data_IF_677663930055
#
_entry.id   IF_677663930055
#
_cell.length_a   1.000
_cell.length_b   1.000
_cell.length_c   1.000
_cell.angle_alpha   90.00
_cell.angle_beta   90.00
_cell.angle_gamma   90.00
#
_symmetry.space_group_name_H-M   'P 1'
#
loop_
_entity.id
_entity.type
_entity.pdbx_description
1 polymer ?
#
# COMPACT_ATOMS: atom_id res chain seq x y z
N UNK A 1 -0.64 -32.61 -36.99
CA UNK A 1 0.40 -32.03 -36.12
C UNK A 1 0.69 -30.74 -36.47
N UNK A 2 0.26 -29.89 -35.86
CA UNK A 2 0.25 -28.34 -36.10
C UNK A 2 1.32 -27.97 -35.08
N UNK A 3 2.65 -27.66 -35.46
CA UNK A 3 3.75 -26.58 -34.60
C UNK A 3 3.09 -25.31 -34.24
N UNK A 4 2.76 -25.12 -33.09
CA UNK A 4 2.00 -23.56 -32.95
C UNK A 4 3.48 -22.81 -32.89
N UNK A 5 3.97 -22.11 -33.67
CA UNK A 5 4.91 -21.33 -33.62
C UNK A 5 4.49 -20.40 -32.41
N UNK A 6 4.71 -20.54 -31.16
CA UNK A 6 4.81 -19.18 -30.62
C UNK A 6 5.69 -17.77 -30.78
N UNK A 7 5.06 -16.51 -31.03
CA UNK A 7 5.69 -15.71 -30.71
C UNK A 7 6.95 -15.09 -30.09
N UNK A 8 8.16 -15.48 -30.41
CA UNK A 8 9.19 -14.98 -29.75
C UNK A 8 9.58 -14.01 -29.73
N UNK A 9 8.87 -13.68 -28.27
CA UNK A 9 9.55 -11.74 -28.13
C UNK A 9 10.67 -11.77 -28.00
N UNK A 10 10.87 -10.41 -29.08
CA UNK A 10 11.96 -9.96 -29.14
C UNK A 10 13.05 -9.65 -27.69
N UNK A 11 14.05 -9.85 -27.21
CA UNK A 11 14.85 -9.82 -26.01
C UNK A 11 15.75 -8.76 -26.74
N UNK A 12 14.86 -7.71 -26.37
CA UNK A 12 15.00 -5.98 -26.55
C UNK A 12 15.50 -5.76 -24.83
N UNK A 13 16.54 -5.40 -24.19
CA UNK A 13 16.64 -4.89 -23.23
C UNK A 13 15.52 -4.14 -22.71
N UNK A 14 14.56 -4.54 -21.05
CA UNK A 14 13.36 -4.14 -21.16
C UNK A 14 14.32 -3.57 -20.07
N UNK A 15 14.41 -2.32 -20.27
CA UNK A 15 15.03 -1.15 -19.29
C UNK A 15 13.89 -1.03 -17.93
N UNK A 16 14.37 -1.18 -16.88
CA UNK A 16 13.22 -1.58 -15.67
C UNK A 16 12.56 -0.45 -15.91
N UNK A 17 11.46 -0.91 -16.66
CA UNK A 17 9.93 0.01 -16.12
C UNK A 17 9.39 -0.12 -15.39
N UNK A 18 10.09 0.98 -14.64
CA UNK A 18 9.36 1.45 -12.97
C UNK A 18 8.25 1.91 -13.71
N UNK A 19 7.25 1.37 -14.29
CA UNK A 19 5.61 1.93 -14.67
C UNK A 19 5.06 2.14 -12.81
N UNK A 20 5.31 3.37 -12.87
CA UNK A 20 4.86 4.22 -11.81
C UNK A 20 3.35 4.49 -11.82
N UNK A 21 2.64 3.39 -11.95
CA UNK A 21 0.93 3.28 -12.04
C UNK A 21 0.39 3.64 -10.93
N UNK A 22 -0.03 5.09 -10.52
CA UNK A 22 -0.65 5.94 -9.50
C UNK A 22 -1.54 4.31 -9.51
N UNK A 23 -1.38 3.98 -7.97
CA UNK A 23 -2.23 3.50 -7.73
C UNK A 23 -3.60 3.93 -7.54
N UNK A 24 -4.30 4.01 -8.48
CA UNK A 24 -6.16 4.19 -7.51
C UNK A 24 -6.68 5.19 -8.59
N UNK A 25 -8.28 4.48 -8.29
CA UNK A 25 -9.25 5.08 -8.77
C UNK A 25 -10.22 6.49 -7.76
N UNK A 26 -9.30 6.58 -7.10
CA UNK A 26 -10.07 7.85 -5.64
C UNK A 26 -8.20 8.43 -6.05
N UNK A 27 -8.56 9.34 -6.74
CA UNK A 27 -7.27 10.05 -6.81
C UNK A 27 -6.46 11.09 -5.72
N UNK A 28 -7.55 11.69 -5.28
CA UNK A 28 -7.25 12.78 -3.93
C UNK A 28 -6.98 11.96 -2.45
N UNK A 29 -7.94 10.69 -2.01
CA UNK A 29 -6.98 10.20 -0.86
C UNK A 29 -6.26 9.43 -1.25
N UNK A 30 -4.90 9.41 -1.12
CA UNK A 30 -4.40 8.50 -0.95
C UNK A 30 -3.19 8.60 -0.22
N UNK A 31 -1.95 7.35 0.01
CA UNK A 31 -1.07 7.39 1.16
C UNK A 31 -0.18 8.73 0.99
N UNK A 32 -0.11 9.38 -0.25
CA UNK A 32 1.23 10.66 0.32
C UNK A 32 -0.32 11.59 0.83
N UNK A 33 -1.24 12.07 0.60
CA UNK A 33 -2.49 12.48 1.36
C UNK A 33 -2.27 11.96 3.06
N UNK A 34 -2.55 11.03 2.97
CA UNK A 34 -2.33 10.68 4.72
C UNK A 34 -0.90 10.50 5.50
N UNK A 35 0.20 10.23 4.12
CA UNK A 35 1.42 10.67 4.80
C UNK A 35 1.50 12.46 5.15
N UNK A 36 1.49 12.90 4.39
CA UNK A 36 1.16 14.33 5.15
C UNK A 36 -0.02 14.83 6.20
N UNK A 37 -0.73 14.16 6.11
CA UNK A 37 -1.46 14.31 7.30
C UNK A 37 -1.13 14.23 8.81
N UNK A 38 -0.23 12.74 8.55
CA UNK A 38 0.65 12.12 9.84
C UNK A 38 2.10 13.23 10.29
N UNK A 39 2.28 13.41 8.84
CA UNK A 39 3.17 14.66 9.41
C UNK A 39 2.77 15.87 9.90
N UNK A 40 1.63 16.49 9.67
CA UNK A 40 1.17 17.70 10.35
C UNK A 40 1.15 17.12 11.40
N UNK A 41 0.50 15.99 11.50
CA UNK A 41 -0.42 15.75 13.58
C UNK A 41 0.59 15.73 14.09
N UNK A 42 1.93 15.59 13.86
CA UNK A 42 3.16 15.14 14.38
C UNK A 42 3.34 16.41 15.14
N UNK A 43 2.98 17.75 14.29
CA UNK A 43 3.79 18.90 14.93
C UNK A 43 4.97 19.04 14.52
N UNK A 44 5.93 18.04 13.77
CA UNK A 44 6.98 19.19 13.14
C UNK A 44 7.97 18.89 12.23
N UNK A 45 6.59 20.08 11.65
CA UNK A 45 6.95 20.75 10.32
C UNK A 45 6.85 21.72 10.68
N UNK A 46 8.45 22.28 11.45
CA UNK A 46 8.67 23.90 11.65
C UNK A 46 9.35 24.79 10.68
N UNK A 47 8.89 24.16 9.41
CA UNK A 47 9.45 25.21 8.02
C UNK A 47 10.80 24.96 7.96
N UNK A 48 11.00 24.36 8.58
CA UNK A 48 12.89 23.87 8.25
C UNK A 48 13.21 23.43 6.98
N UNK A 49 14.10 23.62 6.17
CA UNK A 49 14.15 23.07 4.74
C UNK A 49 14.63 21.14 5.22
N UNK A 50 15.15 20.76 6.59
CA UNK A 50 14.70 19.33 6.90
C UNK A 50 13.79 19.09 7.32
N UNK A 51 12.75 19.36 7.52
CA UNK A 51 11.58 19.10 8.08
C UNK A 51 11.00 18.75 6.41
N UNK A 52 11.01 19.34 5.41
CA UNK A 52 10.38 19.20 4.31
C UNK A 52 11.01 18.34 3.18
N UNK A 53 12.82 18.32 3.21
CA UNK A 53 13.49 16.84 3.11
C UNK A 53 12.84 15.56 3.75
N UNK A 54 12.56 15.90 4.57
CA UNK A 54 11.80 14.17 5.89
C UNK A 54 10.87 14.07 5.35
N UNK A 55 9.78 15.20 4.80
CA UNK A 55 8.32 15.45 4.45
C UNK A 55 8.06 14.59 2.95
N UNK A 56 8.98 15.02 1.85
CA UNK A 56 9.51 14.45 0.79
C UNK A 56 9.66 13.24 0.40
N UNK A 57 10.28 12.30 1.67
CA UNK A 57 11.10 11.46 1.83
C UNK A 57 9.84 10.35 1.89
N UNK A 58 9.54 10.80 3.25
CA UNK A 58 8.26 10.14 3.69
C UNK A 58 6.78 9.73 2.76
N UNK A 59 6.93 10.78 2.04
CA UNK A 59 5.62 10.69 0.78
C UNK A 59 5.84 9.50 -0.65
N UNK A 60 7.52 9.65 -0.58
CA UNK A 60 8.05 9.18 -1.76
C UNK A 60 8.01 7.60 -1.14
N UNK A 61 8.20 7.50 0.11
CA UNK A 61 8.37 6.25 0.86
C UNK A 61 6.93 5.19 0.62
N UNK A 62 5.65 6.20 0.87
CA UNK A 62 5.39 5.46 1.47
C UNK A 62 3.62 5.52 0.24
N UNK A 63 3.83 6.64 -0.84
CA UNK A 63 3.41 6.20 -1.96
C UNK A 63 3.57 5.55 -3.01
N UNK A 64 5.12 5.88 -3.52
CA UNK A 64 6.14 5.73 -4.47
C UNK A 64 6.66 4.34 -4.18
N UNK A 65 7.32 3.80 -2.69
CA UNK A 65 8.64 2.73 -3.13
C UNK A 65 7.02 2.29 -2.62
N UNK A 66 6.84 1.75 -1.04
CA UNK A 66 5.09 1.01 -0.72
C UNK A 66 4.40 0.57 -1.75
N UNK A 67 3.39 1.92 -2.54
CA UNK A 67 2.88 1.68 -3.82
C UNK A 67 3.49 0.74 -4.74
N UNK A 68 4.44 1.09 -5.25
CA UNK A 68 4.79 0.39 -6.43
C UNK A 68 5.72 -1.09 -6.31
N UNK A 69 5.97 -1.52 -4.89
CA UNK A 69 6.28 -2.78 -4.48
C UNK A 69 4.92 -3.28 -4.05
N UNK A 70 4.04 -2.62 -3.79
CA UNK A 70 2.98 -3.35 -3.97
C UNK A 70 2.25 -3.60 -5.11
N UNK A 71 2.45 -3.04 -5.58
CA UNK A 71 1.33 -3.09 -7.19
C UNK A 71 2.16 -4.05 -7.96
N UNK A 72 3.85 -4.53 -7.92
CA UNK A 72 4.46 -5.04 -8.57
C UNK A 72 4.20 -6.63 -7.68
N UNK A 73 4.26 -6.72 -6.37
CA UNK A 73 3.53 -8.00 -6.17
C UNK A 73 2.14 -8.02 -6.64
N UNK A 74 0.84 -8.03 -6.65
CA UNK A 74 -0.47 -8.18 -6.61
C UNK A 74 -0.75 -8.69 -8.20
N UNK A 75 0.07 -7.86 -9.08
CA UNK A 75 0.00 -7.84 -10.30
C UNK A 75 0.94 -8.75 -11.33
N UNK A 76 2.03 -8.88 -10.43
CA UNK A 76 3.34 -9.82 -11.50
C UNK A 76 2.75 -11.46 -11.50
N UNK A 77 3.00 -11.70 -12.73
CA UNK A 77 2.07 -12.82 -13.82
C UNK A 77 3.08 -14.15 -12.99
N UNK A 78 4.28 -13.92 -11.91
CA UNK A 78 4.64 -14.82 -11.42
C UNK A 78 4.19 -15.93 -10.36
N UNK A 79 3.16 -15.54 -9.78
CA UNK A 79 2.11 -16.17 -9.04
C UNK A 79 1.48 -17.50 -9.26
N UNK A 80 1.15 -17.16 -11.02
CA UNK A 80 0.69 -18.69 -12.02
C UNK A 80 2.01 -19.25 -12.48
N UNK A 81 2.64 -18.66 -12.71
CA UNK A 81 3.92 -18.55 -13.04
C UNK A 81 4.80 -19.78 -12.41
N UNK A 82 4.71 -19.48 -11.21
CA UNK A 82 6.00 -20.17 -10.01
C UNK A 82 5.46 -21.77 -9.93
N UNK A 83 4.49 -21.87 -9.52
CA UNK A 83 4.02 -23.26 -9.44
C UNK A 83 4.23 -24.34 -10.81
N UNK A 84 3.66 -24.03 -11.51
CA UNK A 84 4.01 -24.73 -13.14
C UNK A 84 5.01 -25.26 -13.34
N UNK A 85 6.37 -23.81 -13.40
CA UNK A 85 7.53 -23.99 -13.36
C UNK A 85 8.26 -24.84 -12.64
N UNK A 86 7.82 -24.75 -10.97
CA UNK A 86 8.54 -25.93 -9.92
C UNK A 86 8.20 -27.06 -9.96
N UNK A 87 6.78 -27.21 -10.60
CA UNK A 87 6.20 -28.67 -11.18
C UNK A 87 7.48 -29.06 -12.55
N UNK A 88 7.77 -28.48 -13.38
CA UNK A 88 8.85 -29.34 -14.44
C UNK A 88 10.33 -29.39 -13.98
N UNK A 89 10.75 -28.32 -12.85
CA UNK A 89 12.08 -28.39 -12.71
C UNK A 89 12.03 -29.43 -11.63
N UNK A 90 11.36 -30.11 -10.68
CA UNK A 90 10.76 -30.90 -9.81
C UNK A 90 11.60 -32.36 -10.70
N UNK A 91 11.55 -32.47 -11.95
CA UNK A 91 11.94 -33.73 -12.77
C UNK A 91 13.33 -33.84 -12.93
N UNK A 92 13.87 -32.61 -12.83
CA UNK A 92 15.49 -32.44 -13.07
C UNK A 92 16.15 -33.51 -11.94
N UNK A 93 15.65 -32.66 -11.11
CA UNK A 93 15.93 -33.48 -9.58
C UNK A 93 16.10 -35.02 -9.30
N UNK A 94 15.40 -35.71 -9.81
CA UNK A 94 14.92 -36.71 -9.88
C UNK A 94 15.88 -37.67 -11.04
N UNK A 95 16.62 -37.32 -11.38
CA UNK A 95 17.67 -38.52 -12.59
C UNK A 95 18.44 -39.01 -11.76
N UNK A 96 18.61 -40.19 -11.39
CA UNK A 96 19.34 -41.33 -10.51
C UNK A 96 20.86 -40.14 -10.46
N UNK A 97 21.61 -40.28 -9.87
CA UNK A 97 23.09 -40.11 -9.74
C UNK A 97 23.82 -41.71 -9.66
N UNK A 98 23.83 -42.17 -10.72
CA UNK A 98 24.11 -43.85 -11.24
C UNK A 98 26.14 -43.70 -11.30
N UNK A 99 26.85 -42.55 -10.47
CA UNK A 99 28.12 -42.58 -10.25
C UNK A 99 29.12 -42.81 -9.47
N UNK A 100 29.69 -43.36 -8.86
CA UNK A 100 30.72 -43.84 -7.56
C UNK A 100 31.43 -42.81 -8.08
N UNK A 101 32.15 -41.57 -7.28
CA UNK A 101 32.80 -40.43 -7.35
C UNK A 101 33.33 -40.03 -6.28
N UNK A 102 33.99 -39.71 -5.85
CA UNK A 102 34.93 -39.23 -5.14
C UNK A 102 34.09 -37.86 -4.22
N UNK A 103 34.41 -37.25 -3.10
CA UNK A 103 33.90 -36.32 -2.22
C UNK A 103 33.71 -35.02 -2.87
N UNK A 104 35.13 -34.51 -3.40
CA UNK A 104 35.01 -33.02 -4.01
C UNK A 104 34.38 -32.66 -5.05
N UNK A 105 34.16 -33.93 -6.05
CA UNK A 105 33.45 -33.58 -7.19
C UNK A 105 32.17 -33.95 -7.04
N UNK A 106 31.58 -34.45 -5.94
CA UNK A 106 30.13 -34.28 -5.60
C UNK A 106 29.76 -32.79 -5.16
N UNK A 107 30.15 -32.58 -3.87
CA UNK A 107 30.03 -30.74 -3.79
C UNK A 107 30.21 -29.84 -5.02
N UNK A 108 31.33 -29.89 -5.46
CA UNK A 108 31.38 -29.24 -6.99
C UNK A 108 29.88 -29.38 -7.48
N UNK A 109 29.41 -30.59 -8.02
CA UNK A 109 28.54 -31.48 -9.21
C UNK A 109 26.99 -30.52 -8.27
N UNK A 110 26.89 -30.70 -6.95
CA UNK A 110 25.69 -30.27 -6.20
C UNK A 110 25.46 -28.69 -5.96
N UNK A 111 26.73 -27.59 -5.87
CA UNK A 111 27.15 -26.51 -6.51
C UNK A 111 26.54 -25.80 -7.98
N UNK A 112 27.23 -26.76 -8.69
CA UNK A 112 26.85 -26.29 -10.38
C UNK A 112 25.36 -26.71 -10.41
N UNK A 113 24.85 -27.48 -10.25
CA UNK A 113 23.42 -27.90 -10.04
C UNK A 113 22.65 -27.12 -9.46
N UNK A 114 22.50 -26.78 -8.05
CA UNK A 114 22.32 -25.55 -7.71
C UNK A 114 22.49 -23.97 -8.09
N UNK A 115 23.42 -23.85 -9.30
CA UNK A 115 23.70 -22.57 -9.74
C UNK A 115 22.74 -22.87 -11.21
N UNK A 116 22.97 -23.85 -11.70
CA UNK A 116 21.92 -24.16 -12.86
C UNK A 116 20.94 -23.90 -12.66
N UNK A 117 20.11 -24.55 -11.59
CA UNK A 117 18.88 -24.33 -11.17
C UNK A 117 18.64 -23.25 -11.04
N UNK A 118 19.49 -21.92 -10.50
CA UNK A 118 18.77 -21.00 -10.18
C UNK A 118 18.87 -20.11 -11.30
N UNK A 119 20.07 -20.43 -12.30
CA UNK A 119 20.36 -20.08 -13.52
C UNK A 119 19.02 -20.00 -14.70
N UNK A 120 18.46 -21.53 -14.70
CA UNK A 120 17.93 -21.77 -15.73
C UNK A 120 16.32 -22.10 -15.52
N UNK A 121 15.71 -22.11 -13.94
CA UNK A 121 14.61 -22.49 -13.59
C UNK A 121 14.24 -21.37 -12.21
N UNK A 122 15.08 -20.28 -11.76
CA UNK A 122 14.64 -19.09 -10.80
C UNK A 122 15.16 -17.96 -11.64
N UNK A 123 15.69 -17.93 -12.57
CA UNK A 123 16.47 -16.17 -13.26
C UNK A 123 15.66 -16.46 -14.23
N UNK A 124 15.02 -16.79 -14.98
CA UNK A 124 13.94 -17.21 -15.90
C UNK A 124 13.00 -16.58 -15.63
N UNK A 125 12.49 -16.90 -14.33
CA UNK A 125 11.19 -16.72 -13.27
C UNK A 125 11.14 -15.25 -12.53
N UNK A 126 12.56 -14.70 -12.10
CA UNK A 126 12.85 -13.55 -11.82
C UNK A 126 13.09 -12.54 -13.23
N UNK A 127 11.29 -12.12 -13.86
CA UNK A 127 11.43 -11.45 -14.40
C UNK A 127 11.35 -10.21 -13.80
N UNK A 128 11.56 -8.88 -15.02
CA UNK A 128 12.19 -7.44 -14.51
C UNK A 128 11.50 -6.93 -13.25
N UNK A 129 10.03 -7.41 -12.82
CA UNK A 129 9.19 -7.22 -12.05
C UNK A 129 9.83 -7.75 -10.25
N UNK A 130 10.42 -9.03 -10.09
CA UNK A 130 10.90 -9.49 -9.02
C UNK A 130 11.96 -8.50 -8.57
N UNK A 131 13.07 -8.28 -10.08
CA UNK A 131 14.08 -7.06 -9.69
C UNK A 131 13.13 -5.53 -9.00
N UNK A 132 12.48 -5.17 -10.29
CA UNK A 132 11.97 -4.19 -9.51
C UNK A 132 11.29 -3.97 -7.76
N UNK A 133 10.39 -5.11 -7.57
CA UNK A 133 10.29 -5.31 -6.39
C UNK A 133 11.42 -5.57 -4.96
N UNK A 134 12.45 -6.02 -5.65
CA UNK A 134 13.87 -6.15 -4.33
C UNK A 134 14.23 -5.23 -4.23
N UNK A 135 14.49 -4.15 -5.89
CA UNK A 135 14.93 -2.88 -5.09
C UNK A 135 14.24 -2.31 -4.31
N UNK A 136 12.68 -2.15 -4.85
CA UNK A 136 11.72 -0.88 -4.02
C UNK A 136 12.03 -1.24 -2.63
N UNK A 137 11.73 -2.83 -2.48
CA UNK A 137 11.66 -3.11 -1.22
C UNK A 137 12.92 -2.72 -0.15
N UNK A 138 14.09 -2.77 -1.17
CA UNK A 138 15.16 -2.42 0.07
C UNK A 138 15.12 -0.83 -0.13
N UNK A 139 15.15 -0.26 -1.17
CA UNK A 139 15.17 1.12 -0.69
C UNK A 139 14.03 2.01 0.36
N UNK A 140 13.04 1.48 0.41
CA UNK A 140 12.28 1.63 0.97
C UNK A 140 12.95 1.36 2.67
N UNK A 141 12.93 0.12 2.85
CA UNK A 141 13.64 -0.33 3.70
C UNK A 141 15.05 0.79 4.32
N UNK A 142 15.52 1.10 3.55
CA UNK A 142 17.02 2.34 3.87
C UNK A 142 16.40 3.27 4.03
N UNK A 143 15.60 4.10 3.44
CA UNK A 143 14.43 5.59 4.21
C UNK A 143 14.42 5.14 4.94
N UNK A 144 13.23 4.19 5.08
CA UNK A 144 12.66 3.79 6.54
C UNK A 144 14.00 4.04 7.75
N UNK A 145 15.06 3.24 7.60
CA UNK A 145 16.15 2.91 8.46
C UNK A 145 16.58 4.62 9.01
N UNK A 146 16.71 5.79 7.94
CA UNK A 146 17.27 6.92 8.13
C UNK A 146 16.22 7.80 8.87
N UNK A 147 15.38 7.42 8.98
CA UNK A 147 14.28 8.32 10.19
C UNK A 147 14.60 7.48 11.86
N UNK A 148 13.87 6.22 12.01
CA UNK A 148 14.26 5.78 13.53
C UNK A 148 13.58 3.84 13.11
N UNK A 149 13.66 3.65 14.11
CA UNK A 149 13.23 2.32 14.34
C UNK A 149 11.64 1.85 14.05
N UNK A 150 10.73 2.73 14.93
CA UNK A 150 9.59 2.77 14.37
C UNK A 150 9.08 2.81 13.22
N UNK A 151 9.26 3.92 12.91
CA UNK A 151 9.09 3.99 11.14
C UNK A 151 9.69 2.94 10.05
N UNK A 152 10.94 1.98 10.90
CA UNK A 152 11.26 1.30 10.18
C UNK A 152 10.73 0.03 10.19
N UNK A 153 10.16 -0.62 11.50
CA UNK A 153 8.95 -1.67 11.73
C UNK A 153 7.79 -1.08 11.34
N UNK A 154 7.02 -0.11 11.19
CA UNK A 154 5.95 0.20 10.08
C UNK A 154 5.83 -0.27 8.88
N UNK A 155 6.72 0.33 7.79
CA UNK A 155 7.51 0.25 6.67
C UNK A 155 7.40 -1.66 6.57
N UNK A 156 8.09 -2.50 7.49
CA UNK A 156 7.94 -3.57 7.66
C UNK A 156 6.75 -4.11 7.32
N UNK A 157 5.82 -4.02 8.24
CA UNK A 157 4.64 -4.13 8.30
C UNK A 157 3.67 -4.04 7.27
N UNK A 158 4.09 -2.84 6.26
CA UNK A 158 3.27 -2.38 5.43
C UNK A 158 3.31 -3.45 4.21
N UNK A 159 5.03 -3.77 4.45
CA UNK A 159 5.34 -4.92 3.70
C UNK A 159 4.54 -6.29 3.38
N UNK A 160 4.79 -6.30 5.04
CA UNK A 160 4.11 -7.56 5.08
C UNK A 160 2.36 -7.81 5.29
N UNK A 161 2.28 -6.68 5.00
CA UNK A 161 0.33 -6.79 5.21
C UNK A 161 0.55 -6.86 3.54
N UNK A 162 0.73 -6.11 2.87
CA UNK A 162 0.65 -6.19 1.51
C UNK A 162 1.51 -7.76 1.11
N UNK A 163 2.03 -8.28 1.28
CA UNK A 163 2.22 -9.40 1.13
C UNK A 163 0.79 -10.17 1.73
N UNK A 164 -0.06 -10.62 2.57
CA UNK A 164 -1.05 -11.06 3.41
C UNK A 164 -2.26 -10.65 2.63
N UNK A 165 -2.22 -8.94 2.31
CA UNK A 165 -3.56 -8.79 1.24
C UNK A 165 -3.29 -9.84 0.13
N UNK A 166 -2.29 -10.14 -0.53
CA UNK A 166 -2.53 -10.99 -2.25
C UNK A 166 -3.06 -12.09 -1.91
N UNK A 167 -3.10 -12.90 0.07
CA UNK A 167 -3.83 -14.47 0.31
C UNK A 167 -5.06 -14.44 0.66
N UNK A 168 -5.54 -13.37 0.59
CA UNK A 168 -6.75 -13.17 1.24
C UNK A 168 -8.27 -12.51 0.29
N UNK A 169 -9.58 -13.18 0.49
CA UNK A 169 -10.03 -12.78 -0.39
C UNK A 169 -10.82 -11.77 -0.82
N UNK A 170 -10.99 -10.96 -1.51
CA UNK A 170 -11.48 -9.72 -1.90
C UNK A 170 -12.12 -8.79 -1.27
N UNK A 171 -13.18 -9.25 -0.58
CA UNK A 171 -14.34 -9.03 0.50
C UNK A 171 -13.51 -8.47 2.15
N UNK A 172 -12.36 -9.23 2.22
CA UNK A 172 -11.69 -8.91 2.75
C UNK A 172 -9.99 -8.44 2.86
N UNK A 173 -9.89 -8.07 1.21
CA UNK A 173 -8.84 -7.48 1.15
C UNK A 173 -9.25 -5.90 1.07
N UNK A 174 -9.95 -5.73 1.28
CA UNK A 174 -10.68 -4.08 1.20
C UNK A 174 -10.11 -3.52 2.77
N UNK A 175 -10.33 -4.25 4.06
CA UNK A 175 -9.82 -3.88 4.86
C UNK A 175 -8.05 -3.55 5.07
N UNK A 176 -7.83 -4.65 4.63
CA UNK A 176 -6.48 -4.72 4.57
C UNK A 176 -5.32 -3.44 3.85
N UNK A 177 -6.36 -3.13 2.26
CA UNK A 177 -5.82 -2.40 2.02
C UNK A 177 -6.06 -1.24 2.50
N UNK A 178 -7.59 -0.81 3.29
CA UNK A 178 -7.33 0.14 3.73
C UNK A 178 -6.89 0.78 4.39
N UNK A 179 -6.32 -0.16 5.66
CA UNK A 179 -4.81 0.12 6.45
C UNK A 179 -3.38 0.20 5.71
N UNK A 180 -3.12 -0.61 4.81
CA UNK A 180 -1.59 -0.13 3.82
C UNK A 180 -2.00 1.10 3.49
N UNK A 181 -3.04 1.62 3.07
CA UNK A 181 -3.20 2.71 2.36
C UNK A 181 -3.32 4.46 2.67
N UNK A 182 -4.15 3.90 4.31
CA UNK A 182 -4.64 4.85 4.71
C UNK A 182 -3.43 5.03 6.13
N UNK A 183 -3.61 3.76 7.18
CA UNK A 183 -2.93 3.94 8.73
C UNK A 183 -1.57 3.73 8.28
N UNK A 184 -1.09 2.91 7.41
CA UNK A 184 0.43 2.93 7.92
C UNK A 184 1.01 4.51 6.96
N UNK A 185 0.60 4.64 6.07
CA UNK A 185 1.52 5.80 5.61
C UNK A 185 1.01 6.97 6.30
N UNK A 186 -0.05 6.97 7.16
CA UNK A 186 0.16 8.04 8.22
C UNK A 186 0.99 7.90 9.70
N UNK A 187 1.27 6.52 9.66
CA UNK A 187 1.84 6.64 10.90
C UNK A 187 3.02 6.17 10.61
N UNK A 188 3.66 5.81 9.56
CA UNK A 188 5.17 6.21 8.97
C UNK A 188 5.69 7.42 8.92
N UNK A 189 5.18 8.64 8.21
CA UNK A 189 4.87 9.80 8.48
C UNK A 189 4.46 10.78 9.66
N UNK A 190 3.80 10.38 10.30
CA UNK A 190 3.53 10.54 12.15
C UNK A 190 5.10 10.20 12.93
N UNK A 191 5.18 8.59 12.87
CA UNK A 191 6.43 8.44 13.43
C UNK A 191 7.94 9.01 12.96
N UNK A 192 8.20 9.85 11.83
CA UNK A 192 8.96 10.24 11.45
C UNK A 192 9.25 11.30 11.82
N UNK A 193 8.19 12.06 12.32
CA UNK A 193 8.62 13.60 12.72
C UNK A 193 8.10 13.61 14.20
N UNK A 194 7.58 12.78 14.84
CA UNK A 194 7.46 12.53 16.47
C UNK A 194 7.50 11.41 17.36
N UNK A 195 6.95 11.42 18.56
CA UNK A 195 6.58 10.67 19.71
C UNK A 195 5.34 10.30 18.78
N UNK A 196 4.78 8.51 19.29
CA UNK A 196 3.77 8.23 18.73
C UNK A 196 2.58 8.49 19.89
N UNK A 197 0.99 8.89 18.92
CA UNK A 197 0.12 9.45 19.93
C UNK A 197 -0.98 8.62 19.62
N UNK A 198 -1.80 7.94 20.80
CA UNK A 198 -2.66 7.15 21.11
C UNK A 198 -4.04 7.90 20.28
N UNK A 199 -3.79 8.93 20.17
CA UNK A 199 -5.38 10.28 19.70
C UNK A 199 -4.74 9.97 18.07
N UNK A 200 -3.61 9.77 17.79
CA UNK A 200 -3.22 10.10 16.73
C UNK A 200 -4.15 9.12 15.80
N UNK A 201 -3.28 8.19 16.59
CA UNK A 201 -3.92 6.49 16.15
C UNK A 201 -5.14 5.95 15.97
N UNK A 202 -5.84 6.67 17.06
CA UNK A 202 -7.42 6.58 17.30
C UNK A 202 -8.11 7.31 15.48
N UNK A 203 -7.53 8.62 15.36
CA UNK A 203 -8.16 9.15 13.91
C UNK A 203 -7.48 8.44 13.17
N UNK A 204 -6.77 8.31 12.92
CA UNK A 204 -6.43 7.34 11.57
C UNK A 204 -6.74 6.01 11.69
N UNK A 205 -7.60 5.28 12.89
CA UNK A 205 -8.26 4.25 12.03
C UNK A 205 -9.81 4.85 11.59
N UNK A 206 -10.00 5.49 12.62
CA UNK A 206 -11.25 6.34 11.64
C UNK A 206 -11.53 6.59 10.32
N UNK A 207 -10.58 7.28 10.10
CA UNK A 207 -10.14 7.50 8.34
C UNK A 207 -10.11 6.35 7.60
N UNK A 208 -9.33 5.81 8.01
CA UNK A 208 -9.28 4.14 7.34
C UNK A 208 -10.55 3.40 7.42
N UNK A 209 -11.51 3.41 8.53
CA UNK A 209 -13.09 2.78 8.66
C UNK A 209 -13.54 3.81 7.21
N UNK A 210 -13.64 5.35 6.97
CA UNK A 210 -13.61 6.02 6.48
C UNK A 210 -13.75 5.60 4.66
N UNK A 211 -12.12 5.66 4.80
CA UNK A 211 -11.56 5.01 3.29
C UNK A 211 -12.02 3.71 2.72
N UNK A 212 -11.87 2.87 4.13
CA UNK A 212 -12.54 1.66 3.65
C UNK A 212 -14.10 1.27 3.28
N UNK A 213 -15.19 2.05 3.91
CA UNK A 213 -16.06 2.71 3.31
C UNK A 213 -16.10 3.17 2.17
N UNK A 214 -15.36 4.37 1.97
CA UNK A 214 -15.36 4.53 0.08
C UNK A 214 -14.88 3.53 -0.87
N UNK A 215 -13.98 2.62 -0.85
CA UNK A 215 -13.89 1.42 -1.38
C UNK A 215 -14.92 0.28 -1.76
N UNK A 216 -15.73 0.10 -0.33
CA UNK A 216 -17.05 -0.56 -0.15
C UNK A 216 -17.85 -0.05 -0.83
N UNK A 217 -18.31 0.98 -1.53
CA UNK A 217 -19.06 1.93 -1.98
C UNK A 217 -18.69 2.00 -3.56
N UNK A 218 -17.70 1.29 -3.83
CA UNK A 218 -17.20 1.51 -5.35
C UNK A 218 -17.64 -0.12 -5.78
N UNK A 219 -17.74 -0.81 -4.72
CA UNK A 219 -17.74 -2.64 -5.01
C UNK A 219 -18.91 -3.33 -4.74
N UNK A 220 -19.55 -2.93 -3.63
CA UNK A 220 -20.73 -3.71 -2.74
C UNK A 220 -21.87 -2.76 -2.80
N UNK A 221 -22.88 -3.19 -1.83
CA UNK A 221 -24.34 -2.51 -1.56
C UNK A 221 -23.78 -0.99 -0.99
N UNK A 222 -24.60 -0.34 -1.49
CA UNK A 222 -24.20 0.69 -1.31
C UNK A 222 -24.65 1.72 0.56
N UNK A 223 -25.76 1.14 0.99
CA UNK A 223 -26.13 1.43 2.07
C UNK A 223 -25.69 1.29 2.82
N UNK A 224 -24.91 0.08 3.50
CA UNK A 224 -24.07 -0.16 5.00
C UNK A 224 -23.07 0.87 4.96
N UNK A 225 -21.86 1.12 3.65
CA UNK A 225 -20.93 2.05 3.82
C UNK A 225 -21.16 3.05 3.49
N UNK A 226 -22.27 3.92 3.32
CA UNK A 226 -22.90 5.14 3.81
C UNK A 226 -22.81 5.40 5.29
N UNK A 227 -23.11 4.56 5.74
CA UNK A 227 -23.66 4.42 7.27
C UNK A 227 -22.55 4.25 8.31
N UNK A 228 -21.30 3.36 7.99
CA UNK A 228 -20.24 3.57 8.19
C UNK A 228 -19.15 4.75 8.00
N UNK A 229 -19.20 5.37 7.04
CA UNK A 229 -18.64 6.75 6.60
C UNK A 229 -19.35 7.80 7.29
N UNK A 230 -20.67 7.78 7.20
CA UNK A 230 -21.02 8.54 8.42
C UNK A 230 -21.00 8.78 9.78
N UNK A 231 -20.89 7.25 10.21
CA UNK A 231 -20.65 7.56 12.14
C UNK A 231 -19.23 7.37 12.10
N UNK A 232 -18.31 7.45 11.17
CA UNK A 232 -17.09 7.39 11.30
C UNK A 232 -17.04 8.47 11.32
N UNK A 233 -17.15 9.43 10.58
CA UNK A 233 -17.18 10.89 10.72
C UNK A 233 -17.76 11.92 11.93
N UNK A 234 -19.02 11.18 12.39
CA UNK A 234 -19.55 11.73 13.44
C UNK A 234 -18.86 11.42 14.76
N UNK A 235 -18.21 10.20 14.83
CA UNK A 235 -17.55 10.05 16.12
C UNK A 235 -15.95 11.15 15.84
N UNK A 236 -15.69 11.62 14.59
CA UNK A 236 -14.13 12.66 14.81
C UNK A 236 -14.77 13.63 14.98
N UNK A 237 -15.78 14.08 15.05
CA UNK A 237 -16.09 15.33 15.33
C UNK A 237 -16.54 15.58 16.78
N UNK A 238 -17.34 14.40 17.03
CA UNK A 238 -17.75 14.92 18.89
C UNK A 238 -16.21 14.65 19.40
N UNK A 239 -15.27 13.78 19.20
CA UNK A 239 -13.87 13.70 19.74
C UNK A 239 -12.90 15.59 19.70
N UNK A 240 -13.24 15.67 18.78
CA UNK A 240 -12.48 17.12 18.43
C UNK A 240 -13.28 17.94 19.20
N UNK A 241 -14.39 17.98 19.39
CA UNK A 241 -15.19 18.96 19.92
C UNK A 241 -15.10 18.33 22.12
N UNK A 242 -15.08 17.13 22.29
CA UNK A 242 -14.81 16.79 23.76
C UNK A 242 -12.79 17.11 24.17
N UNK A 243 -12.13 16.97 22.67
CA UNK A 243 -10.72 17.40 22.89
C UNK A 243 -10.22 19.23 23.06
N UNK A 244 -11.44 19.96 22.87
CA UNK A 244 -11.54 21.12 23.38
C UNK A 244 -11.21 22.06 22.05
N UNK A 245 -11.37 20.80 20.85
CA UNK A 245 -10.70 21.75 19.37
C UNK A 245 -12.23 22.26 18.47
N UNK A 246 -13.32 23.00 19.46
CA UNK A 246 -14.93 23.28 18.79
C UNK A 246 -14.52 23.45 17.28
N UNK A 247 -13.65 24.65 17.09
CA UNK A 247 -13.30 25.05 15.58
C UNK A 247 -13.20 23.79 14.41
N UNK A 248 -12.05 23.24 14.75
CA UNK A 248 -11.79 21.90 14.24
C UNK A 248 -13.29 20.93 13.87
N UNK A 249 -13.51 20.84 15.34
CA UNK A 249 -15.27 20.07 15.07
C UNK A 249 -16.17 20.35 14.52
N UNK A 250 -16.67 21.61 14.57
CA UNK A 250 -17.05 22.83 13.33
C UNK A 250 -17.42 22.50 12.16
N UNK A 251 -15.83 22.79 11.48
CA UNK A 251 -15.59 22.90 10.01
C UNK A 251 -16.19 20.90 10.07
N UNK A 252 -15.55 19.88 10.50
CA UNK A 252 -15.55 18.28 10.05
C UNK A 252 -17.20 18.13 10.44
N UNK A 253 -18.09 18.85 10.98
CA UNK A 253 -19.20 18.89 10.70
C UNK A 253 -19.92 19.33 9.74
N UNK A 254 -19.91 20.71 9.72
CA UNK A 254 -20.39 21.50 8.12
C UNK A 254 -20.17 20.21 7.04
N UNK A 255 -18.77 19.66 7.04
CA UNK A 255 -18.28 18.93 5.80
C UNK A 255 -19.09 17.82 5.76
N UNK A 256 -19.50 16.96 7.03
CA UNK A 256 -20.21 16.18 7.01
C UNK A 256 -21.94 16.34 6.55
N UNK A 257 -22.43 17.99 7.26
CA UNK A 257 -23.72 18.00 6.89
C UNK A 257 -23.58 17.87 5.43
N UNK A 258 -22.94 19.26 4.33
CA UNK A 258 -22.59 19.27 3.05
C UNK A 258 -22.77 17.21 2.21
N UNK A 259 -21.60 16.73 3.15
CA UNK A 259 -21.78 15.09 2.70
C UNK A 259 -23.69 14.20 2.97
N UNK A 260 -24.23 14.78 3.68
CA UNK A 260 -25.11 13.89 3.93
C UNK A 260 -26.71 14.73 2.74
N UNK A 261 -26.12 16.08 2.84
CA UNK A 261 -27.05 16.48 1.77
C UNK A 261 -26.70 16.13 0.27
N UNK A 262 -25.75 16.04 -0.19
CA UNK A 262 -25.50 15.39 -1.27
C UNK A 262 -25.91 13.76 -1.26
N UNK A 263 -26.06 12.91 -0.26
CA UNK A 263 -26.40 12.11 -0.53
C UNK A 263 -27.80 11.78 -0.43
N UNK A 264 -28.99 12.63 -0.45
CA UNK A 264 -29.70 12.95 -0.82
C UNK A 264 -30.01 12.55 -2.56
N UNK A 265 -29.09 13.46 -3.20
CA UNK A 265 -29.06 13.90 -4.51
C UNK A 265 -28.63 12.37 -4.78
N UNK A 266 -27.52 11.67 -4.45
CA UNK A 266 -27.08 10.33 -4.90
C UNK A 266 -28.09 9.30 -4.74
N UNK A 267 -29.15 9.67 -3.89
CA UNK A 267 -29.86 8.42 -3.85
C UNK A 267 -30.98 8.13 -4.70
N UNK A 268 -31.25 9.46 -5.26
CA UNK A 268 -32.11 9.27 -6.79
C UNK A 268 -31.22 8.90 -8.24
N UNK A 269 -30.14 9.40 -8.48
CA UNK A 269 -29.84 8.96 -9.39
C UNK A 269 -28.83 7.64 -8.91
N UNK A 270 -28.24 7.41 -8.05
CA UNK A 270 -27.79 6.32 -8.05
C UNK A 270 -25.92 6.49 -8.85
N UNK A 271 -25.76 7.11 -8.82
CA UNK A 271 -24.67 7.78 -9.27
C UNK A 271 -22.76 7.62 -8.81
N UNK A 272 -22.96 6.22 -8.55
CA UNK A 272 -22.37 6.23 -7.22
C UNK A 272 -20.49 7.06 -7.23
N UNK A 273 -19.62 6.38 -8.71
CA UNK A 273 -18.31 7.29 -8.23
C UNK A 273 -18.23 8.59 -8.63
N UNK A 274 -19.78 9.23 -9.37
CA UNK A 274 -19.39 10.61 -9.06
C UNK A 274 -19.57 11.35 -7.54
N UNK A 275 -20.39 10.46 -6.90
CA UNK A 275 -20.48 10.65 -5.43
C UNK A 275 -19.07 10.74 -4.52
N UNK A 276 -18.51 9.41 -4.96
CA UNK A 276 -17.16 9.11 -4.24
C UNK A 276 -16.30 9.82 -4.67
N UNK A 277 -16.00 10.99 -5.76
CA UNK A 277 -15.36 11.54 -6.47
C UNK A 277 -15.41 13.01 -5.23
N UNK A 278 -16.60 13.54 -5.61
CA UNK A 278 -16.68 14.70 -4.53
C UNK A 278 -16.14 14.56 -3.46
N UNK A 279 -16.61 13.64 -2.77
CA UNK A 279 -16.50 13.39 -1.12
C UNK A 279 -15.06 13.21 -0.83
N UNK A 280 -14.27 12.90 -1.55
CA UNK A 280 -12.75 13.03 -1.30
C UNK A 280 -12.29 14.32 -1.21
N UNK A 281 -12.59 15.18 -1.60
CA UNK A 281 -12.70 16.37 -1.03
C UNK A 281 -12.85 16.86 0.18
N UNK A 282 -14.15 16.84 0.32
CA UNK A 282 -14.59 17.11 2.05
C UNK A 282 -13.87 15.89 3.31
N UNK A 283 -13.37 14.79 3.24
CA UNK A 283 -12.63 14.11 3.57
C UNK A 283 -11.10 14.18 3.86
N UNK A 284 -11.19 14.60 2.85
CA UNK A 284 -8.99 15.06 3.22
C UNK A 284 -9.23 16.25 3.16
N UNK A 285 -10.20 17.37 3.76
CA UNK A 285 -10.58 18.57 4.13
C UNK A 285 -10.20 18.32 6.01
N UNK A 286 -10.81 17.10 5.97
CA UNK A 286 -11.56 16.76 7.31
C UNK A 286 -10.26 16.25 8.02
N UNK A 287 -9.69 15.26 6.88
CA UNK A 287 -8.01 14.78 7.55
C UNK A 287 -7.23 15.81 7.94
N UNK A 288 -6.70 16.88 7.57
CA UNK A 288 -6.29 18.04 7.31
C UNK A 288 -6.56 18.96 8.73
N UNK A 289 -7.44 19.07 8.58
CA UNK A 289 -8.72 19.74 10.14
C UNK A 289 -8.45 18.87 11.12
N UNK A 290 -8.32 17.95 11.20
CA UNK A 290 -8.10 16.89 12.26
C UNK A 290 -6.33 16.97 12.90
N UNK A 291 -5.66 16.61 11.71
CA UNK A 291 -4.12 16.94 11.80
C UNK A 291 -3.66 18.21 12.24
N UNK A 292 -4.30 19.07 12.01
CA UNK A 292 -3.53 20.37 12.52
C UNK A 292 -4.24 20.41 13.73
N UNK A 293 -5.44 19.95 14.22
CA UNK A 293 -6.29 20.06 15.72
C UNK A 293 -5.26 19.12 16.65
N UNK A 294 -4.90 18.23 16.01
CA UNK A 294 -4.03 17.61 16.69
C UNK A 294 -2.77 18.04 17.23
N UNK A 295 -2.05 18.93 16.72
CA UNK A 295 -0.38 19.50 16.97
C UNK A 295 -1.16 20.76 17.66
N UNK A 296 -2.31 21.42 18.08
CA UNK A 296 -2.09 22.44 19.24
C UNK A 296 -2.81 21.78 20.15
#
# INVERSE_FOLDING_TARGET
MEESSYPARPVLGRLLALDVRPTRPLTLIGPAAAALCGALASGGLDGRAQSWVALVLSILLCDTLIGAWRALWLHADWRVALPRNLASARIWFMLPDDAPVAFVPRVWRALTRRIAFARNVIWPLIDSEIIGMLIAGVLAACIAALFNLATFGLTLAALALALIEAQVSDRNALSLRALIEMTLPWLIAHSAFGAFSWLALFFVLLFTLIYRALLGLAQEAPERWLTWNNVAQLIIALVLFASNTPVGAAIVALGLLAQVLWQIHWRTERATRAYAQHIQAYILAAMLVVSISLWF
#
